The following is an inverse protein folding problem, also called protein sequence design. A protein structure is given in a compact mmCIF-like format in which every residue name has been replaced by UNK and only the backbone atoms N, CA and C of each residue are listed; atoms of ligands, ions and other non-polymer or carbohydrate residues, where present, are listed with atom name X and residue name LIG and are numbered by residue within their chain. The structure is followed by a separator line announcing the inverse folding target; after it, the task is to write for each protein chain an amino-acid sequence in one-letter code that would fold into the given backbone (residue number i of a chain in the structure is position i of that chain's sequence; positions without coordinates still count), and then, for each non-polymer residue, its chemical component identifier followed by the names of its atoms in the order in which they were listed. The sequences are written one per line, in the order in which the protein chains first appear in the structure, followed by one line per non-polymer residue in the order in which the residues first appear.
data_IF_991496868685
#
_entry.id   IF_991496868685
#
_cell.length_a   1.000
_cell.length_b   1.000
_cell.length_c   1.000
_cell.angle_alpha   90.00
_cell.angle_beta   90.00
_cell.angle_gamma   90.00
#
_symmetry.space_group_name_H-M   'P 1'
#
loop_
_entity.id
_entity.type
_entity.pdbx_description
1 polymer ?
#
# COMPACT_ATOMS: atom_id res chain seq x y z
N UNK A 1 2.19 -17.17 -20.02
CA UNK A 1 1.32 -17.28 -21.26
C UNK A 1 -0.02 -16.76 -21.16
N UNK A 2 -0.99 -17.60 -20.86
CA UNK A 2 -2.30 -17.10 -20.72
C UNK A 2 -2.48 -15.96 -19.90
N UNK A 3 -2.17 -15.91 -18.69
CA UNK A 3 -2.23 -14.55 -17.84
C UNK A 3 -2.14 -12.97 -18.22
N UNK A 4 -0.96 -13.06 -19.41
CA UNK A 4 -0.67 -12.06 -20.14
C UNK A 4 -1.97 -11.19 -20.86
N UNK A 5 -2.78 -12.05 -21.46
CA UNK A 5 -4.08 -11.64 -22.30
C UNK A 5 -5.29 -11.83 -21.93
N UNK A 6 -5.43 -12.32 -20.25
CA UNK A 6 -6.32 -12.46 -19.39
C UNK A 6 -6.33 -10.87 -19.12
N UNK A 7 -7.96 -10.60 -19.09
CA UNK A 7 -8.39 -9.52 -18.30
C UNK A 7 -8.79 -9.07 -16.94
N UNK A 8 -8.71 -7.91 -16.08
CA UNK A 8 -8.38 -8.17 -14.64
C UNK A 8 -9.54 -9.29 -13.71
N UNK A 9 -10.81 -9.26 -14.44
CA UNK A 9 -11.87 -9.91 -14.38
C UNK A 9 -11.97 -11.74 -14.68
N UNK A 10 -10.87 -11.91 -15.11
CA UNK A 10 -10.42 -13.48 -15.94
C UNK A 10 -11.68 -14.47 -16.20
N UNK A 11 -12.40 -13.60 -17.38
CA UNK A 11 -13.49 -13.98 -18.02
C UNK A 11 -13.41 -14.53 -19.52
N UNK A 12 -12.55 -13.74 -19.80
CA UNK A 12 -11.76 -13.59 -21.49
C UNK A 12 -10.92 -14.73 -21.95
N UNK A 13 -10.38 -15.33 -20.97
CA UNK A 13 -9.35 -16.51 -21.29
C UNK A 13 -9.68 -17.74 -22.71
N UNK A 14 -11.19 -18.25 -22.46
CA UNK A 14 -11.53 -19.40 -23.20
C UNK A 14 -11.64 -18.79 -24.91
N UNK A 15 -11.55 -17.49 -24.96
CA UNK A 15 -11.59 -16.77 -26.40
C UNK A 15 -10.21 -16.67 -26.89
N UNK A 16 -9.73 -16.73 -25.66
CA UNK A 16 -7.74 -16.79 -26.67
C UNK A 16 -7.09 -17.57 -26.44
N UNK A 17 -7.50 -19.10 -26.18
CA UNK A 17 -6.94 -20.25 -25.52
C UNK A 17 -6.58 -21.00 -27.12
N UNK A 18 -7.32 -20.93 -28.10
CA UNK A 18 -6.81 -21.80 -29.44
C UNK A 18 -5.72 -20.93 -30.00
N UNK A 19 -5.96 -19.50 -29.86
CA UNK A 19 -5.03 -18.55 -30.32
C UNK A 19 -3.68 -19.00 -29.88
N UNK A 20 -3.43 -18.70 -28.65
CA UNK A 20 -2.55 -19.25 -27.46
C UNK A 20 -1.74 -20.59 -28.00
N UNK A 21 -2.61 -21.84 -28.27
CA UNK A 21 -2.50 -23.18 -28.33
C UNK A 21 -1.52 -22.97 -29.98
N UNK A 22 -2.04 -22.56 -30.63
CA UNK A 22 -1.74 -22.29 -32.06
C UNK A 22 -0.16 -21.53 -32.23
N UNK A 23 -0.26 -20.42 -31.38
CA UNK A 23 1.07 -19.96 -30.81
C UNK A 23 2.12 -20.54 -30.63
N UNK A 24 2.05 -20.95 -30.10
CA UNK A 24 2.88 -22.69 -28.38
C UNK A 24 3.32 -23.39 -29.52
N UNK A 25 2.25 -23.94 -30.24
CA UNK A 25 2.72 -25.09 -31.28
C UNK A 25 3.08 -24.73 -32.62
N UNK A 26 3.65 -23.74 -32.41
CA UNK A 26 4.23 -23.16 -33.50
C UNK A 26 5.57 -22.76 -33.36
N UNK A 27 5.57 -22.13 -32.01
CA UNK A 27 6.96 -21.88 -31.34
C UNK A 27 7.90 -22.97 -31.00
N UNK A 28 9.42 -22.77 -30.87
CA UNK A 28 10.20 -23.76 -30.85
C UNK A 28 10.49 -23.84 -29.10
N UNK A 29 10.46 -24.98 -28.58
CA UNK A 29 10.56 -24.72 -27.39
C UNK A 29 12.29 -25.37 -26.76
N UNK A 30 12.39 -24.56 -25.59
CA UNK A 30 13.59 -24.76 -25.30
C UNK A 30 14.42 -26.28 -24.95
N UNK A 31 13.41 -27.22 -24.43
CA UNK A 31 13.66 -28.43 -24.12
C UNK A 31 14.26 -29.03 -25.38
N UNK A 32 13.33 -29.09 -26.66
CA UNK A 32 13.06 -29.75 -27.55
C UNK A 32 14.14 -29.15 -28.68
N UNK A 33 13.74 -28.23 -29.01
CA UNK A 33 14.66 -27.49 -30.17
C UNK A 33 14.12 -27.31 -31.25
N UNK A 34 12.57 -27.77 -31.54
CA UNK A 34 11.96 -28.01 -32.21
C UNK A 34 10.38 -27.23 -31.91
N UNK A 35 9.14 -26.91 -33.09
CA UNK A 35 8.06 -26.89 -32.80
C UNK A 35 7.43 -27.75 -32.48
N UNK A 36 6.27 -28.01 -31.61
CA UNK A 36 5.12 -29.12 -31.57
C UNK A 36 4.61 -29.63 -33.06
N UNK A 37 4.29 -28.90 -33.39
CA UNK A 37 3.60 -28.83 -35.08
C UNK A 37 4.95 -29.79 -36.15
N UNK A 38 6.00 -29.00 -35.99
CA UNK A 38 7.48 -30.47 -37.06
C UNK A 38 7.20 -31.67 -36.65
N UNK A 39 7.76 -31.72 -34.34
CA UNK A 39 7.46 -32.95 -34.20
C UNK A 39 6.41 -33.88 -34.37
N UNK A 40 5.42 -33.14 -34.58
CA UNK A 40 4.12 -34.01 -34.86
C UNK A 40 3.74 -34.67 -36.45
N UNK A 41 4.36 -32.99 -37.19
CA UNK A 41 3.39 -33.57 -38.73
C UNK A 41 4.86 -33.30 -39.50
N UNK A 42 5.44 -33.23 -39.33
CA UNK A 42 6.93 -33.35 -40.06
C UNK A 42 7.58 -32.31 -40.72
N UNK A 43 6.51 -31.53 -40.78
CA UNK A 43 6.49 -30.40 -41.34
C UNK A 43 6.00 -28.90 -40.12
N UNK A 44 6.50 -27.59 -40.78
CA UNK A 44 5.59 -26.53 -39.72
C UNK A 44 4.21 -26.28 -40.70
N UNK A 45 3.46 -25.74 -39.72
CA UNK A 45 1.66 -25.47 -40.41
C UNK A 45 2.25 -23.74 -40.59
N UNK A 46 1.26 -23.15 -41.87
CA UNK A 46 1.26 -22.05 -42.06
C UNK A 46 1.11 -21.09 -40.85
N UNK A 47 1.66 -20.05 -40.39
CA UNK A 47 1.66 -18.95 -39.42
C UNK A 47 1.52 -17.61 -40.10
N UNK A 48 1.18 -16.77 -39.78
CA UNK A 48 0.72 -15.15 -40.41
C UNK A 48 2.02 -14.68 -40.86
N UNK A 49 3.37 -14.84 -39.99
CA UNK A 49 3.97 -14.50 -40.42
C UNK A 49 5.02 -15.15 -42.01
N UNK A 50 4.62 -16.99 -42.15
CA UNK A 50 5.04 -17.47 -43.38
C UNK A 50 4.37 -17.06 -44.37
N UNK A 51 3.56 -15.42 -44.56
CA UNK A 51 2.79 -15.46 -45.51
C UNK A 51 4.20 -14.66 -45.95
N UNK A 52 4.46 -13.33 -45.43
CA UNK A 52 5.66 -12.82 -45.80
C UNK A 52 7.22 -13.55 -45.61
N UNK A 53 7.04 -14.20 -45.08
CA UNK A 53 8.45 -15.32 -44.77
C UNK A 53 8.39 -16.67 -45.34
N UNK A 54 8.03 -17.16 -46.39
CA UNK A 54 7.78 -18.55 -46.95
C UNK A 54 8.82 -19.43 -46.81
N UNK A 55 8.47 -20.81 -46.23
CA UNK A 55 9.13 -21.89 -45.69
C UNK A 55 10.26 -22.42 -46.74
N UNK A 56 11.09 -22.86 -47.36
CA UNK A 56 11.89 -23.15 -48.65
C UNK A 56 10.90 -24.07 -48.84
N UNK A 57 10.57 -24.50 -50.30
CA UNK A 57 9.89 -25.44 -50.39
C UNK A 57 10.47 -26.79 -50.67
N UNK A 58 9.96 -27.41 -49.82
CA UNK A 58 10.34 -29.12 -50.53
C UNK A 58 10.39 -29.55 -51.43
N UNK A 59 11.59 -30.07 -51.93
CA UNK A 59 11.65 -30.34 -53.38
C UNK A 59 10.50 -31.32 -53.76
N UNK A 60 9.74 -31.62 -54.74
CA UNK A 60 8.81 -32.04 -54.97
C UNK A 60 9.09 -33.34 -55.12
N UNK A 61 8.04 -34.27 -55.27
CA UNK A 61 8.56 -35.70 -54.56
C UNK A 61 7.88 -36.47 -56.28
N UNK A 62 9.01 -37.27 -56.47
CA UNK A 62 8.50 -37.97 -57.59
C UNK A 62 7.39 -39.13 -58.01
N UNK A 63 7.44 -39.91 -56.64
CA UNK A 63 6.89 -40.88 -55.85
C UNK A 63 6.34 -40.79 -54.05
N UNK A 64 5.20 -40.95 -54.37
CA UNK A 64 4.63 -41.15 -53.02
C UNK A 64 5.37 -42.06 -51.79
N UNK A 65 6.17 -43.13 -52.33
CA UNK A 65 6.62 -44.35 -51.53
C UNK A 65 8.13 -43.29 -50.95
N UNK A 66 8.38 -42.86 -52.11
CA UNK A 66 10.19 -41.84 -51.46
C UNK A 66 9.21 -40.86 -50.77
N UNK A 67 8.30 -40.01 -51.01
CA UNK A 67 7.86 -38.90 -49.89
C UNK A 67 7.85 -39.60 -48.22
N UNK A 68 7.02 -40.81 -48.08
CA UNK A 68 6.62 -41.74 -47.07
C UNK A 68 8.38 -41.91 -46.45
N UNK A 69 9.10 -42.88 -46.93
CA UNK A 69 10.43 -42.79 -46.68
C UNK A 69 11.66 -41.52 -45.66
N UNK A 70 11.60 -40.59 -46.53
CA UNK A 70 12.35 -39.25 -46.25
C UNK A 70 11.50 -38.74 -45.12
N UNK A 71 10.37 -39.27 -45.19
CA UNK A 71 9.59 -37.97 -43.95
C UNK A 71 9.57 -39.10 -42.93
N UNK A 72 9.72 -40.16 -42.69
CA UNK A 72 10.11 -41.26 -41.73
C UNK A 72 11.83 -40.76 -41.20
N UNK A 73 12.33 -41.15 -42.09
CA UNK A 73 13.88 -40.50 -41.92
C UNK A 73 14.06 -39.16 -41.06
N UNK A 74 13.19 -38.21 -41.64
CA UNK A 74 13.66 -36.60 -41.16
C UNK A 74 13.05 -36.98 -39.85
N UNK A 75 11.47 -37.22 -39.33
CA UNK A 75 11.32 -37.26 -38.23
C UNK A 75 11.93 -38.33 -37.26
N UNK A 76 12.45 -39.24 -37.44
CA UNK A 76 13.70 -40.10 -36.90
C UNK A 76 14.46 -39.65 -36.51
N UNK A 77 15.42 -38.45 -37.09
CA UNK A 77 16.63 -37.65 -37.21
C UNK A 77 16.50 -36.73 -36.03
N UNK A 78 14.53 -35.79 -36.31
CA UNK A 78 14.49 -34.70 -35.52
C UNK A 78 13.95 -35.32 -34.13
N UNK A 79 12.93 -36.27 -33.70
CA UNK A 79 13.50 -36.98 -32.45
C UNK A 79 14.70 -37.64 -31.86
N UNK A 80 15.59 -37.88 -32.57
CA UNK A 80 17.11 -38.01 -32.26
C UNK A 80 17.81 -37.22 -31.37
N UNK A 81 17.17 -35.71 -31.98
CA UNK A 81 17.89 -34.47 -31.87
C UNK A 81 17.04 -33.97 -30.80
N UNK A 82 15.60 -34.17 -30.62
CA UNK A 82 15.20 -33.59 -29.44
C UNK A 82 15.61 -34.41 -28.20
N UNK A 83 16.03 -35.55 -27.89
CA UNK A 83 15.96 -36.38 -27.15
C UNK A 83 17.55 -35.88 -26.46
N UNK A 84 18.30 -35.64 -27.00
CA UNK A 84 19.54 -35.19 -27.00
C UNK A 84 19.26 -33.46 -26.35
N UNK A 85 18.67 -32.94 -27.10
CA UNK A 85 18.24 -31.76 -26.28
C UNK A 85 17.38 -31.88 -24.98
N UNK A 86 16.47 -32.76 -24.65
CA UNK A 86 15.81 -32.93 -23.51
C UNK A 86 16.80 -33.51 -22.28
N UNK A 87 17.86 -33.84 -22.99
CA UNK A 87 18.77 -34.52 -21.79
C UNK A 87 19.65 -33.68 -21.32
N UNK A 88 20.11 -32.29 -22.43
CA UNK A 88 21.25 -31.45 -21.69
C UNK A 88 20.33 -30.39 -21.72
N UNK A 89 18.98 -30.38 -21.94
CA UNK A 89 18.28 -29.28 -20.78
C UNK A 89 17.56 -29.88 -19.59
N UNK A 90 17.49 -31.13 -19.15
CA UNK A 90 16.86 -31.70 -18.10
C UNK A 90 18.31 -31.26 -17.07
N UNK A 91 19.87 -31.99 -17.20
CA UNK A 91 21.15 -31.83 -16.72
C UNK A 91 21.44 -30.02 -16.36
N UNK A 92 20.79 -29.19 -17.23
CA UNK A 92 20.77 -27.55 -17.31
C UNK A 92 19.85 -27.07 -15.86
N UNK A 93 18.78 -27.45 -16.25
CA UNK A 93 17.44 -27.41 -15.12
C UNK A 93 17.60 -28.03 -13.90
N UNK A 94 18.65 -29.25 -14.07
CA UNK A 94 18.82 -29.84 -11.97
C UNK A 94 20.28 -28.95 -11.69
N UNK A 95 20.90 -28.72 -12.36
CA UNK A 95 22.05 -27.45 -12.13
C UNK A 95 21.64 -25.95 -11.48
N UNK A 96 20.32 -25.39 -12.29
CA UNK A 96 20.16 -24.09 -11.84
C UNK A 96 19.47 -24.14 -11.06
N UNK A 97 18.56 -25.42 -10.63
CA UNK A 97 17.91 -25.70 -9.66
C UNK A 97 18.90 -25.93 -8.08
N UNK A 98 19.94 -26.96 -8.38
CA UNK A 98 20.36 -27.04 -7.28
C UNK A 98 21.59 -26.00 -6.62
N UNK A 99 21.82 -24.98 -7.89
CA UNK A 99 22.28 -23.73 -8.12
C UNK A 99 21.57 -22.41 -6.68
N UNK A 100 20.40 -22.63 -7.35
CA UNK A 100 19.28 -21.89 -6.66
C UNK A 100 18.96 -21.82 -5.16
N UNK A 101 18.96 -23.68 -4.89
CA UNK A 101 18.54 -24.52 -3.47
C UNK A 101 19.84 -23.27 -2.15
N UNK A 102 18.69 -22.38 -1.37
CA UNK A 102 19.76 -21.61 -0.67
C UNK A 102 19.37 -23.39 0.54
N UNK A 103 20.28 -23.86 0.75
CA UNK A 103 20.42 -24.53 2.11
C UNK A 103 20.47 -23.44 3.44
N UNK A 104 19.00 -22.68 3.71
CA UNK A 104 18.95 -22.30 4.74
C UNK A 104 19.29 -23.23 6.64
N UNK A 105 20.09 -23.68 6.88
CA UNK A 105 20.23 -24.14 8.11
C UNK A 105 19.35 -23.27 9.03
N UNK A 106 18.16 -23.60 9.38
CA UNK A 106 17.45 -22.46 10.68
C UNK A 106 17.74 -23.30 11.67
N UNK A 107 17.98 -22.57 12.59
CA UNK A 107 18.36 -22.66 14.22
C UNK A 107 17.07 -22.86 15.05
N UNK A 108 16.88 -23.72 16.13
CA UNK A 108 16.44 -23.58 16.62
C UNK A 108 16.45 -22.06 17.63
N UNK A 109 14.35 -21.73 17.65
CA UNK A 109 14.74 -20.06 17.73
C UNK A 109 14.25 -19.24 16.79
N UNK A 110 15.06 -19.46 15.72
CA UNK A 110 14.56 -18.53 14.38
C UNK A 110 13.08 -18.30 14.03
N UNK A 111 13.19 -16.97 13.67
CA UNK A 111 11.71 -16.84 13.18
C UNK A 111 11.49 -16.71 11.66
N UNK A 112 10.52 -17.75 10.83
CA UNK A 112 10.18 -18.25 9.69
C UNK A 112 9.09 -17.63 8.89
N UNK A 113 8.27 -17.97 8.24
CA UNK A 113 7.12 -17.73 7.60
C UNK A 113 6.87 -18.83 6.90
N UNK A 114 5.68 -19.96 7.25
CA UNK A 114 5.43 -20.98 6.36
C UNK A 114 4.10 -20.75 5.70
N UNK A 115 4.93 -21.57 4.27
CA UNK A 115 4.72 -21.12 2.95
C UNK A 115 2.76 -22.25 3.37
N UNK A 116 1.80 -21.70 2.97
CA UNK A 116 0.21 -22.19 2.82
C UNK A 116 -0.19 -22.26 1.68
N UNK A 117 -0.44 -23.74 1.08
CA UNK A 117 -0.55 -23.95 -0.07
C UNK A 117 -2.17 -24.09 -0.28
N UNK A 118 -3.27 -24.16 0.91
CA UNK A 118 -4.57 -24.08 1.38
C UNK A 118 -4.64 -22.51 0.85
N UNK A 119 -4.10 -21.48 0.75
CA UNK A 119 -4.69 -20.05 1.14
C UNK A 119 -3.75 -19.57 -0.46
N UNK A 120 -4.29 -20.00 -1.75
CA UNK A 120 -4.09 -19.83 -2.35
C UNK A 120 -5.43 -19.48 -3.74
N UNK A 121 -5.67 -18.47 -3.05
CA UNK A 121 -6.66 -17.22 -3.52
C UNK A 121 -6.37 -16.53 -4.26
N UNK A 122 -6.22 -16.14 -5.51
CA UNK A 122 -5.89 -15.17 -6.95
C UNK A 122 -5.43 -14.20 -6.37
N UNK A 123 -5.53 -13.46 -5.14
CA UNK A 123 -5.11 -12.01 -4.64
C UNK A 123 -4.80 -12.37 -3.21
N UNK A 124 -4.16 -13.37 -2.86
CA UNK A 124 -3.40 -13.67 -1.03
C UNK A 124 -2.23 -14.17 -1.07
N UNK A 125 -1.44 -13.08 -0.04
CA UNK A 125 -0.26 -13.85 0.03
C UNK A 125 -0.08 -15.36 0.55
N UNK A 126 0.11 -16.50 -0.01
CA UNK A 126 0.59 -17.49 0.57
C UNK A 126 1.36 -18.18 2.09
N UNK A 127 2.14 -16.63 2.43
CA UNK A 127 2.71 -16.78 3.44
C UNK A 127 2.09 -16.56 4.60
N UNK A 128 2.17 -17.58 6.00
CA UNK A 128 1.89 -17.07 6.81
C UNK A 128 2.61 -16.74 8.42
N UNK A 129 2.65 -16.12 9.07
CA UNK A 129 3.49 -15.95 10.23
C UNK A 129 3.67 -14.62 10.91
N UNK A 130 4.42 -14.31 11.82
CA UNK A 130 5.74 -15.29 11.94
C UNK A 130 5.60 -16.34 12.92
N UNK A 131 6.56 -17.15 12.57
CA UNK A 131 6.59 -18.68 13.44
C UNK A 131 7.64 -18.81 13.68
N UNK A 132 8.61 -19.74 15.49
CA UNK A 132 9.10 -19.72 15.83
C UNK A 132 9.68 -21.30 15.82
N UNK A 133 10.85 -21.62 15.42
CA UNK A 133 11.08 -22.62 15.06
C UNK A 133 11.56 -23.67 16.69
N UNK A 134 11.24 -24.69 16.80
CA UNK A 134 11.10 -25.58 18.47
C UNK A 134 12.05 -26.16 18.22
N UNK A 135 12.15 -27.00 16.94
CA UNK A 135 12.53 -28.45 16.63
C UNK A 135 13.07 -28.37 15.02
N UNK A 136 13.98 -28.99 15.02
CA UNK A 136 14.56 -29.47 14.07
C UNK A 136 15.32 -30.67 13.62
N UNK A 137 13.70 -31.30 12.94
CA UNK A 137 14.49 -32.49 12.19
C UNK A 137 15.18 -32.97 11.36
N UNK A 138 16.05 -33.91 11.47
CA UNK A 138 17.11 -34.18 10.62
C UNK A 138 16.71 -34.35 9.72
N UNK A 139 17.63 -34.02 8.30
CA UNK A 139 16.70 -34.18 7.18
C UNK A 139 16.27 -35.36 6.32
N UNK A 140 15.26 -35.39 5.95
CA UNK A 140 14.45 -36.82 5.61
C UNK A 140 15.08 -36.88 4.10
N UNK A 141 15.88 -37.43 4.23
CA UNK A 141 15.85 -38.67 2.62
C UNK A 141 15.47 -38.00 1.42
N UNK A 142 16.96 -37.91 0.44
CA UNK A 142 16.98 -37.56 -0.86
C UNK A 142 16.47 -36.36 -1.25
N UNK A 143 15.87 -35.70 -1.10
CA UNK A 143 15.54 -33.95 -1.12
C UNK A 143 15.40 -33.44 0.01
N UNK A 144 16.79 -32.12 0.47
CA UNK A 144 17.23 -31.78 1.50
C UNK A 144 16.27 -31.25 1.84
N UNK A 145 15.01 -31.28 2.44
CA UNK A 145 13.90 -30.64 3.04
C UNK A 145 13.85 -30.80 4.74
N UNK A 146 14.54 -30.30 5.34
CA UNK A 146 14.63 -30.18 6.61
C UNK A 146 12.90 -29.92 7.50
N UNK A 147 12.74 -30.57 8.15
CA UNK A 147 11.24 -30.67 8.87
C UNK A 147 11.19 -29.93 9.93
N UNK A 148 10.60 -28.65 10.29
CA UNK A 148 10.95 -28.05 11.47
C UNK A 148 9.22 -28.17 11.86
N UNK A 149 8.99 -27.77 13.72
CA UNK A 149 8.01 -27.57 14.18
C UNK A 149 7.92 -26.05 14.25
N UNK A 150 7.10 -25.71 14.37
CA UNK A 150 6.57 -24.37 14.13
C UNK A 150 5.70 -23.95 15.67
N UNK A 151 5.88 -22.93 16.70
CA UNK A 151 4.85 -22.24 17.37
C UNK A 151 4.86 -20.91 16.82
N UNK A 152 3.40 -20.60 16.80
CA UNK A 152 2.76 -19.45 16.83
C UNK A 152 3.49 -18.65 17.67
N UNK A 153 4.37 -17.02 17.55
CA UNK A 153 4.83 -16.36 18.80
C UNK A 153 3.97 -15.08 18.98
N UNK A 154 2.39 -15.56 17.91
CA UNK A 154 1.48 -14.20 18.19
C UNK A 154 1.05 -13.78 19.39
N UNK A 155 1.02 -14.47 20.27
CA UNK A 155 -0.06 -14.61 21.48
C UNK A 155 0.53 -13.47 22.28
N UNK A 156 1.70 -13.26 22.50
CA UNK A 156 2.31 -12.68 23.17
C UNK A 156 2.51 -11.07 23.46
N UNK A 157 2.66 -11.15 21.48
CA UNK A 157 2.43 -9.58 21.06
C UNK A 157 1.45 -8.92 20.60
N UNK A 158 0.26 -9.92 20.52
CA UNK A 158 -1.49 -9.11 19.90
C UNK A 158 -1.45 -8.39 21.37
N UNK A 159 -1.54 -9.31 22.52
CA UNK A 159 -2.02 -8.91 24.07
C UNK A 159 -0.68 -7.15 24.43
N UNK A 160 0.11 -7.30 23.79
CA UNK A 160 1.00 -5.93 24.21
C UNK A 160 0.33 -4.69 23.25
N UNK A 161 0.16 -5.10 22.34
CA UNK A 161 -0.21 -3.75 21.12
C UNK A 161 -1.61 -3.61 21.19
N UNK A 162 -2.29 -4.60 21.66
CA UNK A 162 -3.72 -4.19 22.12
C UNK A 162 -4.18 -3.29 23.67
N UNK A 163 -2.83 -3.58 24.23
CA UNK A 163 -2.69 -2.94 25.57
C UNK A 163 -2.04 -1.28 25.28
N UNK A 164 -0.72 -1.16 24.35
CA UNK A 164 -0.57 -0.21 24.00
C UNK A 164 -1.81 1.01 22.92
N UNK A 165 -2.96 -0.03 22.25
CA UNK A 165 -3.68 0.64 21.51
C UNK A 165 -4.56 1.29 22.42
N UNK A 166 -5.48 0.76 23.26
CA UNK A 166 -5.96 0.75 24.21
C UNK A 166 -5.67 2.20 25.31
N UNK A 167 -4.44 1.77 25.61
CA UNK A 167 -3.99 3.39 26.77
C UNK A 167 -3.78 4.81 25.44
N UNK A 168 -3.30 4.56 24.68
CA UNK A 168 -3.69 5.94 23.39
C UNK A 168 -5.57 6.81 23.58
N UNK A 169 -5.83 5.09 22.86
CA UNK A 169 -7.54 5.69 23.09
C UNK A 169 -7.95 6.66 24.40
N UNK A 170 -7.30 5.87 25.41
CA UNK A 170 -7.82 6.52 26.63
C UNK A 170 -7.21 8.06 27.03
N UNK A 171 -5.68 8.11 26.35
CA UNK A 171 -5.56 9.70 26.46
C UNK A 171 -6.32 10.48 25.23
N UNK A 172 -6.20 9.94 24.29
CA UNK A 172 -7.29 10.86 23.17
C UNK A 172 -8.41 11.31 23.74
N UNK A 173 -9.59 10.13 24.68
CA UNK A 173 -10.62 10.88 25.00
C UNK A 173 -10.74 11.38 25.97
N UNK A 174 -9.81 11.25 27.09
CA UNK A 174 -9.31 12.67 28.32
C UNK A 174 -8.81 14.00 27.32
N UNK A 175 -8.32 13.76 26.15
CA UNK A 175 -7.51 15.26 25.65
C UNK A 175 -8.67 15.89 25.18
N UNK A 176 -9.71 14.98 24.55
CA UNK A 176 -10.90 15.73 24.09
C UNK A 176 -11.84 15.97 24.65
N UNK A 177 -12.37 15.69 25.76
CA UNK A 177 -12.87 15.79 27.20
C UNK A 177 -12.39 17.21 27.55
N UNK A 178 -10.90 17.48 28.20
CA UNK A 178 -10.17 18.62 28.60
C UNK A 178 -10.74 20.05 27.45
N UNK A 179 -10.27 19.52 26.34
CA UNK A 179 -10.54 20.53 25.15
C UNK A 179 -12.53 21.19 24.97
N UNK A 180 -12.97 20.00 25.33
CA UNK A 180 -14.80 20.36 25.84
C UNK A 180 -14.95 21.49 26.97
N UNK A 181 -14.12 20.80 28.20
CA UNK A 181 -14.61 21.85 29.40
C UNK A 181 -14.02 22.76 28.98
N UNK A 182 -12.61 23.52 28.84
CA UNK A 182 -11.98 24.46 28.43
C UNK A 182 -13.01 25.70 27.80
N UNK A 183 -13.54 24.77 26.35
CA UNK A 183 -14.39 25.58 25.04
C UNK A 183 -15.49 26.15 25.82
N UNK A 184 -15.91 25.34 27.11
CA UNK A 184 -17.50 25.99 28.10
C UNK A 184 -16.76 26.91 28.59
N UNK A 185 -15.65 26.89 29.46
CA UNK A 185 -14.91 27.97 30.50
C UNK A 185 -15.06 29.10 29.62
N UNK A 186 -14.04 29.61 28.59
CA UNK A 186 -14.37 30.23 27.66
C UNK A 186 -15.26 31.08 27.04
N UNK A 187 -16.42 30.02 27.14
CA UNK A 187 -17.90 30.51 26.54
C UNK A 187 -18.40 31.06 27.70
N UNK A 188 -18.42 30.62 29.07
CA UNK A 188 -18.97 31.42 30.63
C UNK A 188 -18.50 32.31 30.68
N UNK A 189 -16.79 32.45 30.39
CA UNK A 189 -16.01 33.67 30.57
C UNK A 189 -16.32 35.16 29.57
N UNK A 190 -16.58 34.64 28.22
CA UNK A 190 -17.18 35.37 27.27
C UNK A 190 -18.75 36.16 27.88
N UNK A 191 -19.59 35.42 28.17
CA UNK A 191 -20.74 35.93 28.69
C UNK A 191 -20.93 36.72 29.71
N UNK A 192 -20.26 36.31 30.56
CA UNK A 192 -19.81 37.11 31.51
C UNK A 192 -19.26 38.99 31.29
N UNK A 193 -18.44 38.74 30.64
CA UNK A 193 -17.72 39.90 30.06
C UNK A 193 -18.86 40.73 29.40
N UNK A 194 -19.68 39.65 28.62
CA UNK A 194 -20.80 41.10 27.85
C UNK A 194 -21.52 41.67 29.10
N UNK A 195 -22.08 40.59 29.84
CA UNK A 195 -22.87 41.32 30.95
C UNK A 195 -22.19 42.31 31.63
N UNK A 196 -21.07 42.26 32.32
CA UNK A 196 -20.15 43.66 32.67
C UNK A 196 -20.15 44.68 31.66
N UNK A 197 -20.03 44.29 30.66
CA UNK A 197 -19.70 45.83 29.42
C UNK A 197 -21.14 46.39 29.34
N UNK A 198 -22.06 45.34 29.69
CA UNK A 198 -23.51 46.05 29.53
C UNK A 198 -24.37 46.62 30.55
N UNK A 199 -23.77 46.18 31.95
CA UNK A 199 -24.28 47.11 33.07
C UNK A 199 -22.81 48.19 33.02
N UNK A 200 -21.46 48.73 32.59
CA UNK A 200 -20.75 49.57 32.06
C UNK A 200 -21.34 50.35 31.60
N UNK A 201 -21.86 50.32 30.02
CA UNK A 201 -22.92 51.21 29.23
C UNK A 201 -23.70 51.73 30.05
N UNK A 202 -24.80 51.29 31.21
CA UNK A 202 -25.76 51.19 31.56
C UNK A 202 -25.11 52.78 32.35
N UNK A 203 -24.84 52.14 33.28
CA UNK A 203 -23.74 53.09 34.56
C UNK A 203 -23.25 54.31 33.65
N UNK A 204 -22.13 54.50 32.91
CA UNK A 204 -22.04 55.76 31.71
C UNK A 204 -23.06 56.90 31.44
N UNK A 205 -24.37 55.84 30.75
CA UNK A 205 -25.53 56.45 30.40
C UNK A 205 -26.55 57.34 31.69
N UNK A 206 -26.52 56.56 32.64
CA UNK A 206 -27.05 57.05 33.85
C UNK A 206 -26.04 58.37 34.68
N UNK A 207 -24.86 57.96 34.59
CA UNK A 207 -24.22 59.22 34.58
C UNK A 207 -23.97 60.55 34.09
N UNK A 208 -24.15 60.69 32.43
CA UNK A 208 -24.07 61.21 31.36
C UNK A 208 -25.50 61.92 31.42
N UNK A 209 -26.30 61.74 31.62
CA UNK A 209 -28.04 61.77 32.14
C UNK A 209 -27.71 63.06 33.44
N UNK A 210 -27.14 62.40 34.77
CA UNK A 210 -26.93 63.11 35.67
C UNK A 210 -26.34 64.26 35.18
N UNK A 211 -25.09 64.70 34.40
CA UNK A 211 -24.39 65.67 34.22
C UNK A 211 -25.11 66.32 33.13
N UNK A 212 -25.92 65.57 32.60
CA UNK A 212 -27.40 66.93 31.85
C UNK A 212 -28.39 67.29 32.91
N UNK A 213 -28.83 66.79 33.91
CA UNK A 213 -29.54 67.47 34.67
C UNK A 213 -28.96 68.68 34.95
N UNK A 214 -27.91 68.32 36.15
CA UNK A 214 -26.97 69.09 36.49
C UNK A 214 -26.47 70.55 35.60
N UNK A 215 -25.83 70.29 34.66
CA UNK A 215 -26.00 71.47 33.77
C UNK A 215 -27.07 71.95 33.58
N UNK A 216 -28.37 72.00 33.09
CA UNK A 216 -29.80 71.91 33.23
C UNK A 216 -30.06 73.05 34.41
N UNK A 217 -29.79 72.59 35.98
CA UNK A 217 -29.76 73.58 37.04
C UNK A 217 -29.17 74.64 37.02
N UNK A 218 -27.89 74.33 36.36
CA UNK A 218 -26.90 75.32 36.20
C UNK A 218 -27.29 76.73 35.45
N UNK A 219 -27.94 76.54 34.42
CA UNK A 219 -28.70 77.54 33.99
C UNK A 219 -29.94 78.41 34.44
N UNK A 220 -30.66 77.44 35.34
CA UNK A 220 -31.51 78.75 35.95
C UNK A 220 -30.94 79.69 36.94
N UNK A 221 -29.69 79.34 37.71
CA UNK A 221 -29.63 80.40 38.59
C UNK A 221 -29.48 81.87 37.83
N UNK A 222 -29.92 82.91 37.92
CA UNK A 222 -29.48 84.18 37.57
C UNK A 222 -28.35 84.74 37.97
N UNK A 223 -27.20 84.92 37.47
CA UNK A 223 -25.90 85.62 37.60
C UNK A 223 -26.18 86.78 38.55
N UNK A 224 -26.05 86.72 40.22
CA UNK A 224 -25.91 87.89 40.67
C UNK A 224 -24.27 88.28 40.39
N UNK A 225 -24.04 89.33 39.61
CA UNK A 225 -23.18 90.64 39.26
C UNK A 225 -22.87 91.01 40.67
N UNK A 226 -22.03 89.92 41.16
CA UNK A 226 -21.12 90.96 42.32
C UNK A 226 -19.70 91.44 41.70
N UNK A 227 -19.91 92.42 41.58
CA UNK A 227 -18.24 93.79 41.40
C UNK A 227 -17.62 93.36 43.00
N UNK A 228 -17.01 92.16 42.56
CA UNK A 228 -15.59 92.42 44.01
C UNK A 228 -14.82 93.35 43.38
N UNK A 229 -14.42 94.48 44.39
CA UNK A 229 -13.65 95.12 44.17
C UNK A 229 -11.77 94.42 44.56
N UNK A 230 -10.92 94.85 43.69
CA UNK A 230 -9.55 94.30 43.23
C UNK A 230 -8.60 94.76 44.19
N UNK A 231 -8.79 94.33 45.46
CA UNK A 231 -7.62 94.39 46.64
C UNK A 231 -6.12 93.83 46.08
N UNK A 232 -5.26 94.68 45.23
CA UNK A 232 -3.95 94.32 44.78
C UNK A 232 -3.25 94.81 46.77
N UNK A 233 -2.16 93.48 46.70
CA UNK A 233 -1.73 93.34 47.67
C UNK A 233 0.10 93.59 47.52
N UNK A 234 0.54 94.70 48.65
CA UNK A 234 1.94 95.51 48.17
C UNK A 234 2.68 94.46 48.27
N UNK A 235 3.59 94.57 47.69
CA UNK A 235 5.45 93.64 47.51
C UNK A 235 6.01 94.01 48.75
N UNK A 236 5.98 93.21 50.03
CA UNK A 236 7.22 93.19 50.79
C UNK A 236 8.35 92.79 50.21
N UNK A 237 9.71 93.06 50.06
CA UNK A 237 10.86 93.08 50.29
C UNK A 237 11.20 92.90 51.83
N UNK A 238 12.26 91.85 52.04
CA UNK A 238 13.10 91.88 53.06
C UNK A 238 13.92 90.78 52.60
N UNK A 239 15.10 90.88 52.32
CA UNK A 239 16.66 90.60 52.39
C UNK A 239 16.92 90.23 53.85
N UNK A 240 17.69 88.76 53.49
CA UNK A 240 18.64 88.69 54.16
C UNK A 240 19.42 87.77 53.03
#
# INVERSE_FOLDING_TARGET
MIKSFINSNANNWDLYINLLLSAYRSSPHPATGHTPNFMMLGREINISSSILFPFPKEKDYDNEDQYITRLRAKMMEVYSIARNHLKSYAERQKRDHDTRIFHSQYKVGSLVYKFDKNIIKKFKSPWVGPYKVTKVLSPVTEEDQTIFTLKEEISNLTDTLVKERNQFENYLNKMEETKKNLKSELNQTKAELHVQNQKNKENQTSEKEERRKDRKRSYQEPNKRIRSVVVVPKRRCEHF
#
